data_IF_380760720387
#
_entry.id   IF_380760720387
#
_cell.length_a   1.000
_cell.length_b   1.000
_cell.length_c   1.000
_cell.angle_alpha   90.00
_cell.angle_beta   90.00
_cell.angle_gamma   90.00
#
_symmetry.space_group_name_H-M   'P 1'
#
loop_
_entity.id
_entity.type
_entity.pdbx_description
1 polymer ?
#
# COMPACT_ATOMS: atom_id res chain seq x y z
N UNK A 1 -24.17 12.87 35.07
CA UNK A 1 -22.53 12.33 34.21
C UNK A 1 -22.50 11.08 33.36
N UNK A 2 -23.65 11.86 31.91
CA UNK A 2 -23.28 10.79 31.25
C UNK A 2 -21.83 10.45 30.48
N UNK A 3 -21.46 8.90 30.65
CA UNK A 3 -19.82 8.47 30.26
C UNK A 3 -20.05 9.12 28.55
N UNK A 4 -18.89 10.02 28.05
CA UNK A 4 -18.93 9.57 26.95
C UNK A 4 -18.58 8.25 26.32
N UNK A 5 -19.04 8.16 24.60
CA UNK A 5 -19.09 7.12 23.82
C UNK A 5 -17.89 6.66 23.78
N UNK A 6 -17.33 5.28 24.06
CA UNK A 6 -16.20 4.62 23.60
C UNK A 6 -16.29 4.73 22.31
N UNK A 7 -15.22 4.99 21.73
CA UNK A 7 -13.91 4.87 19.97
C UNK A 7 -14.63 3.69 19.56
N UNK A 8 -15.66 3.15 19.40
CA UNK A 8 -15.50 2.14 18.53
C UNK A 8 -14.71 2.07 17.53
N UNK A 9 -13.57 1.27 17.82
CA UNK A 9 -12.78 0.94 16.50
C UNK A 9 -13.36 -0.39 16.08
N UNK A 10 -13.62 0.26 14.44
CA UNK A 10 -14.16 -1.05 14.12
C UNK A 10 -12.82 -2.03 14.25
N UNK A 11 -14.16 -2.99 14.39
CA UNK A 11 -12.70 -4.33 13.85
C UNK A 11 -12.36 -4.54 12.77
N UNK A 12 -11.29 -3.55 12.21
CA UNK A 12 -10.45 -3.49 11.27
C UNK A 12 -9.54 -4.14 11.65
N UNK A 13 -9.84 -5.89 11.58
CA UNK A 13 -8.70 -6.41 11.71
C UNK A 13 -7.82 -6.47 10.01
N UNK A 14 -6.68 -6.07 10.61
CA UNK A 14 -5.66 -5.45 9.48
C UNK A 14 -5.16 -6.82 9.26
N UNK A 15 -6.03 -7.40 8.39
CA UNK A 15 -5.73 -8.65 7.67
C UNK A 15 -4.35 -8.60 6.39
N UNK A 16 -3.54 -7.21 6.51
CA UNK A 16 -2.67 -7.16 5.63
C UNK A 16 -1.21 -6.21 5.87
N UNK A 17 -0.21 -7.05 6.05
CA UNK A 17 1.23 -6.50 6.58
C UNK A 17 1.54 -6.15 4.72
N UNK A 18 2.35 -4.76 5.00
CA UNK A 18 3.20 -4.16 4.00
C UNK A 18 4.40 -3.94 4.31
N UNK A 19 5.22 -5.09 3.92
CA UNK A 19 6.99 -4.23 3.88
C UNK A 19 7.10 -3.47 2.29
N UNK A 20 7.60 -2.42 2.32
CA UNK A 20 8.51 -1.60 1.67
C UNK A 20 9.70 -1.68 1.54
N UNK A 21 10.72 -1.90 0.69
CA UNK A 21 11.88 -1.94 0.09
C UNK A 21 12.31 -0.70 -0.36
N UNK A 22 12.63 0.36 -0.17
CA UNK A 22 13.22 1.68 -1.29
C UNK A 22 15.04 1.47 -1.37
N UNK A 23 14.76 1.60 -2.76
CA UNK A 23 15.98 2.23 -3.78
C UNK A 23 15.82 3.29 -4.11
N UNK A 24 16.86 4.18 -3.85
CA UNK A 24 16.87 5.81 -4.16
C UNK A 24 18.70 6.18 -4.86
N UNK A 25 18.15 6.72 -5.88
CA UNK A 25 19.74 7.11 -6.57
C UNK A 25 19.49 8.30 -7.12
N UNK A 26 20.11 8.93 -7.05
CA UNK A 26 19.95 10.56 -7.69
C UNK A 26 18.77 11.22 -7.22
N UNK A 27 17.91 11.73 -8.35
CA UNK A 27 16.54 11.69 -8.39
C UNK A 27 15.75 11.42 -8.30
N UNK A 28 15.78 9.79 -8.88
CA UNK A 28 15.10 8.87 -8.67
C UNK A 28 15.08 7.77 -7.82
N UNK A 29 13.70 7.12 -7.51
CA UNK A 29 13.29 6.05 -6.77
C UNK A 29 12.89 4.72 -6.89
N UNK A 30 12.92 3.69 -6.88
CA UNK A 30 12.19 2.66 -6.74
C UNK A 30 11.59 1.89 -5.64
N UNK A 31 10.32 1.80 -5.03
CA UNK A 31 9.98 1.37 -3.91
C UNK A 31 9.17 0.21 -4.66
N UNK A 32 9.59 -1.42 -3.59
CA UNK A 32 8.81 -2.54 -3.63
C UNK A 32 8.65 -2.85 -3.09
N UNK A 33 7.07 -3.16 -2.77
CA UNK A 33 5.84 -3.61 -2.10
C UNK A 33 5.71 -4.73 -1.94
N UNK A 34 6.08 -5.14 -0.50
CA UNK A 34 5.11 -6.72 -0.05
C UNK A 34 3.87 -6.71 0.44
N UNK A 35 2.98 -7.20 -0.71
CA UNK A 35 1.35 -7.12 0.44
C UNK A 35 1.44 -8.51 0.74
N UNK A 36 1.13 -8.91 2.27
CA UNK A 36 1.06 -10.29 2.90
C UNK A 36 -0.65 -9.92 3.33
N UNK A 37 -1.36 -11.08 2.82
CA UNK A 37 -2.40 -11.17 3.33
C UNK A 37 -2.47 -11.89 5.00
N UNK A 38 -2.60 -11.32 5.42
CA UNK A 38 -2.70 -12.07 7.07
C UNK A 38 -3.56 -12.14 7.47
N UNK A 39 -4.90 -11.87 7.19
CA UNK A 39 -6.38 -12.30 6.98
C UNK A 39 -6.45 -14.13 6.93
N UNK A 40 -7.84 -14.25 7.25
CA UNK A 40 -8.12 -15.98 6.75
C UNK A 40 -8.86 -16.30 5.84
N UNK A 41 -8.90 -15.08 5.32
CA UNK A 41 -10.00 -14.94 4.01
C UNK A 41 -9.41 -15.01 2.66
N UNK A 42 -9.23 -15.08 1.38
CA UNK A 42 -8.46 -14.98 0.20
C UNK A 42 -9.35 -13.59 -0.35
N UNK A 43 -8.28 -12.60 -0.53
CA UNK A 43 -8.79 -11.19 -1.15
C UNK A 43 -9.15 -11.21 -2.67
N UNK A 44 -9.80 -11.18 -3.08
CA UNK A 44 -10.05 -11.03 -4.59
C UNK A 44 -10.54 -9.90 -5.26
N UNK A 45 -9.40 -9.78 -6.14
CA UNK A 45 -9.17 -7.75 -6.57
C UNK A 45 -9.11 -7.00 -5.63
N UNK A 46 -7.71 -6.84 -5.15
CA UNK A 46 -7.22 -5.44 -4.34
C UNK A 46 -6.85 -4.30 -4.97
N UNK A 47 -7.24 -3.28 -4.13
CA UNK A 47 -6.80 -2.21 -4.30
C UNK A 47 -6.01 -1.43 -3.00
N UNK A 48 -4.87 -1.03 -3.04
CA UNK A 48 -3.88 -0.53 -2.06
C UNK A 48 -3.59 0.58 -2.28
N UNK A 49 -4.34 1.61 -1.50
CA UNK A 49 -4.71 3.09 -1.32
C UNK A 49 -3.32 3.27 0.07
N UNK A 50 -2.10 4.31 -0.62
CA UNK A 50 -1.63 5.01 0.29
C UNK A 50 -0.46 6.62 0.29
N UNK A 51 -0.55 7.04 0.81
CA UNK A 51 -0.31 8.70 0.72
C UNK A 51 1.34 8.79 0.32
N UNK A 52 1.94 8.91 -0.97
CA UNK A 52 2.89 9.55 -1.58
C UNK A 52 3.54 10.23 -0.86
N UNK A 53 4.52 10.41 -0.24
CA UNK A 53 5.56 11.37 0.50
C UNK A 53 5.37 12.75 -0.84
N UNK A 54 5.05 13.79 -0.41
CA UNK A 54 5.32 15.30 -1.47
C UNK A 54 7.02 15.49 -2.11
N UNK A 55 6.72 15.64 -2.97
CA UNK A 55 7.76 15.68 -3.74
C UNK A 55 7.96 14.54 -4.56
N UNK A 56 7.45 13.20 -4.36
CA UNK A 56 7.65 12.17 -5.26
C UNK A 56 6.40 12.03 -7.14
N UNK A 57 6.78 11.71 -7.58
CA UNK A 57 6.10 11.45 -8.53
C UNK A 57 6.10 10.15 -9.33
N UNK A 58 5.40 9.01 -9.08
CA UNK A 58 5.62 7.71 -9.86
C UNK A 58 5.64 8.06 -11.49
N UNK A 59 6.59 7.18 -11.95
CA UNK A 59 7.14 7.43 -13.09
C UNK A 59 6.41 6.22 -14.55
N UNK A 60 6.40 5.17 -13.11
CA UNK A 60 6.50 3.98 -13.98
C UNK A 60 5.93 2.68 -13.32
N UNK A 61 5.53 1.64 -13.42
CA UNK A 61 4.61 0.28 -12.59
C UNK A 61 4.74 -0.70 -12.70
N UNK A 62 5.08 -1.67 -11.89
CA UNK A 62 5.24 -3.63 -12.44
C UNK A 62 4.16 -3.89 -11.58
N UNK A 63 3.33 -4.92 -11.85
CA UNK A 63 2.62 -6.10 -11.19
C UNK A 63 1.26 -5.47 -9.99
N UNK A 64 0.88 -3.98 -11.00
CA UNK A 64 0.48 -3.04 -10.09
C UNK A 64 -0.39 -2.26 -11.18
N UNK A 65 -0.97 -1.45 -11.41
CA UNK A 65 -1.83 -0.54 -12.03
C UNK A 65 -1.68 1.22 -10.77
N UNK A 66 -1.10 1.88 -11.18
CA UNK A 66 -1.19 3.02 -10.15
C UNK A 66 -1.68 4.52 -10.33
N UNK A 67 -2.88 5.02 -9.48
CA UNK A 67 -3.36 6.34 -10.04
C UNK A 67 -4.19 6.86 -8.63
N UNK A 68 -3.89 8.04 -8.80
CA UNK A 68 -2.78 9.18 -9.32
C UNK A 68 -1.35 8.74 -9.22
N UNK A 69 -0.84 9.60 -10.21
CA UNK A 69 0.69 9.38 -9.75
C UNK A 69 1.63 9.92 -8.62
N UNK A 70 0.68 10.87 -8.40
CA UNK A 70 1.30 11.45 -7.16
C UNK A 70 0.36 11.95 -5.71
N UNK A 71 0.45 12.18 -4.77
CA UNK A 71 -0.43 12.56 -3.60
C UNK A 71 -0.90 11.56 -3.20
N UNK A 72 -2.03 10.86 -2.99
CA UNK A 72 -3.34 9.78 -2.58
C UNK A 72 -3.13 8.92 -3.73
N UNK A 73 -2.21 7.93 -3.82
CA UNK A 73 -1.88 6.27 -4.83
C UNK A 73 -3.00 5.53 -4.40
N UNK A 74 -3.61 4.96 -5.81
CA UNK A 74 -4.13 3.64 -5.66
C UNK A 74 -3.25 2.77 -6.42
N UNK A 75 -2.59 1.93 -5.54
CA UNK A 75 -2.52 0.49 -6.67
C UNK A 75 -3.59 -0.23 -6.98
N UNK A 76 -3.86 -1.13 -8.27
CA UNK A 76 -5.02 -1.75 -8.37
C UNK A 76 -4.31 -3.08 -8.79
N UNK A 77 -4.76 -4.52 -8.42
CA UNK A 77 -3.93 -5.59 -9.17
C UNK A 77 -3.86 -5.41 -10.73
N UNK A 78 -3.23 -6.44 -11.66
CA UNK A 78 -3.77 -6.83 -12.30
C UNK A 78 -3.97 -7.97 -12.48
N UNK A 79 -4.96 -9.05 -14.07
CA UNK A 79 -5.63 -9.82 -13.69
C UNK A 79 -4.88 -11.23 -13.51
N UNK A 80 -3.41 -11.40 -13.45
CA UNK A 80 -2.68 -12.33 -13.04
C UNK A 80 -2.69 -12.32 -11.06
N UNK A 81 -2.48 -11.55 -10.66
CA UNK A 81 -2.50 -11.26 -9.17
C UNK A 81 -3.68 -10.86 -8.24
N UNK A 82 -5.09 -11.00 -9.40
CA UNK A 82 -6.16 -10.33 -8.16
C UNK A 82 -6.20 -11.30 -6.89
N UNK A 83 -5.92 -12.17 -7.02
CA UNK A 83 -6.11 -13.02 -6.23
C UNK A 83 -5.35 -13.34 -4.87
N UNK A 84 -5.06 -13.10 -3.83
CA UNK A 84 -4.34 -12.75 -2.45
C UNK A 84 -4.60 -14.26 -1.42
N UNK A 85 -4.21 -15.21 -1.40
CA UNK A 85 -4.51 -16.15 -0.53
C UNK A 85 -4.90 -15.88 0.63
N UNK A 86 -5.22 -16.52 1.66
CA UNK A 86 -5.19 -15.81 2.98
C UNK A 86 -3.49 -16.69 3.17
N UNK A 87 -3.09 -15.83 4.40
CA UNK A 87 -1.30 -15.55 4.59
C UNK A 87 -0.25 -15.87 3.20
N UNK A 88 -0.77 -15.21 2.05
CA UNK A 88 -0.35 -15.02 0.69
C UNK A 88 0.37 -14.26 0.87
N UNK A 89 1.20 -13.68 -0.11
CA UNK A 89 2.06 -12.24 -0.67
C UNK A 89 2.56 -12.28 -1.99
N UNK A 90 2.07 -10.86 -2.11
CA UNK A 90 2.28 -10.34 -3.42
C UNK A 90 3.34 -9.29 -3.24
N UNK A 91 4.09 -9.39 -4.43
CA UNK A 91 4.88 -8.14 -4.70
C UNK A 91 4.61 -6.79 -5.96
N UNK A 92 4.40 -5.90 -5.46
CA UNK A 92 4.60 -5.07 -6.50
C UNK A 92 5.79 -4.07 -6.80
N UNK A 93 5.78 -3.41 -7.62
CA UNK A 93 6.82 -2.08 -7.65
C UNK A 93 6.39 -0.78 -8.09
N UNK A 94 7.17 -0.03 -7.81
CA UNK A 94 7.02 1.17 -9.04
C UNK A 94 8.77 2.14 -8.73
N UNK A 95 8.49 2.51 -10.33
CA UNK A 95 9.70 3.92 -9.75
C UNK A 95 9.04 5.05 -10.14
N UNK A 96 9.37 5.67 -9.60
CA UNK A 96 9.06 7.78 -9.41
C UNK A 96 10.18 8.04 -9.40
N UNK A 97 10.16 9.56 -9.42
CA UNK A 97 11.28 10.51 -9.02
C UNK A 97 11.07 11.47 -7.57
N UNK A 98 11.92 11.62 -7.26
CA UNK A 98 11.86 12.92 -6.00
C UNK A 98 12.71 13.74 -6.17
N UNK A 99 11.65 15.05 -5.25
CA UNK A 99 13.20 16.37 -5.46
C UNK A 99 13.71 16.53 -3.89
N UNK A 100 14.23 15.23 -3.78
CA UNK A 100 14.74 15.26 -2.33
C UNK A 100 14.28 14.48 -1.14
N UNK A 101 13.02 13.71 -1.19
CA UNK A 101 12.51 12.87 -0.66
C UNK A 101 11.93 11.67 -0.97
N UNK A 102 12.71 10.60 -0.48
CA UNK A 102 12.57 9.15 -0.59
C UNK A 102 12.33 8.29 0.49
N UNK A 103 11.91 9.01 1.32
CA UNK A 103 10.80 8.13 2.45
C UNK A 103 9.69 7.51 1.92
N UNK A 104 9.30 6.54 2.78
CA UNK A 104 8.14 5.18 2.14
C UNK A 104 6.84 5.87 2.47
N UNK A 105 6.08 5.90 2.15
CA UNK A 105 4.46 6.00 2.95
C UNK A 105 4.30 5.55 4.21
N UNK A 106 3.45 6.31 4.84
CA UNK A 106 3.36 5.55 6.22
C UNK A 106 2.03 4.97 6.75
N UNK A 107 1.19 4.86 5.74
CA UNK A 107 0.03 4.27 5.96
C UNK A 107 -0.43 3.42 4.57
N UNK A 108 -0.93 2.49 4.29
CA UNK A 108 -1.43 1.43 3.55
C UNK A 108 -2.78 1.04 3.94
N UNK A 109 -3.87 1.16 2.84
CA UNK A 109 -4.85 0.43 3.09
C UNK A 109 -5.77 -0.64 1.81
N UNK A 110 -5.83 -1.70 1.91
CA UNK A 110 -6.23 -2.71 1.37
C UNK A 110 -7.53 -2.58 1.27
N UNK A 111 -8.31 -2.16 0.17
CA UNK A 111 -9.88 -2.39 0.03
C UNK A 111 -10.38 -1.86 1.33
N UNK A 112 -9.59 -0.95 2.02
CA UNK A 112 -10.19 -0.06 3.05
C UNK A 112 -9.88 -0.56 4.38
N UNK A 113 -9.04 -1.92 4.76
CA UNK A 113 -8.89 -2.12 5.52
C UNK A 113 -7.62 -1.40 5.84
N UNK A 114 -7.11 -1.57 6.77
CA UNK A 114 -5.78 -0.77 7.85
C UNK A 114 -4.80 -1.76 7.21
N UNK A 115 -3.57 -1.31 6.54
CA UNK A 115 -2.46 -2.52 7.19
C UNK A 115 -1.69 -2.42 8.20
N UNK A 116 -0.68 -3.38 8.35
CA UNK A 116 0.59 -3.27 9.11
C UNK A 116 1.79 -2.66 8.49
N UNK A 117 2.60 -1.81 8.44
CA UNK A 117 4.16 -1.09 7.52
C UNK A 117 4.83 -1.87 8.27
N UNK A 118 5.29 -2.29 8.04
CA UNK A 118 6.80 -3.10 8.18
C UNK A 118 8.03 -2.51 7.56
#
# INVERSE_FOLDING_TARGET
PTTPPTPTTPPGSGACAVTVTINAWNTGLTENITITNTGTAAVNGWSLAFALPGGQTITSGWNASYSPASGQVTARNVAYNAGIPANGSINIGFQATHTGNSAKPNSFTLNGASCTVT
#
